data_IF_324762221926
#
_entry.id   IF_324762221926
#
_cell.length_a   1.000
_cell.length_b   1.000
_cell.length_c   1.000
_cell.angle_alpha   90.00
_cell.angle_beta   90.00
_cell.angle_gamma   90.00
#
_symmetry.space_group_name_H-M   'P 1'
#
loop_
_entity.id
_entity.type
_entity.pdbx_description
1 polymer ?
#
# COMPACT_ATOMS: atom_id res chain seq x y z
N UNK A 1 -5.14 -31.25 8.58
CA UNK A 1 -5.38 -29.98 8.39
C UNK A 1 -5.29 -29.65 6.24
N UNK A 2 -5.82 -29.77 5.50
CA UNK A 2 -6.18 -30.47 4.09
C UNK A 2 -5.13 -29.05 3.42
N UNK A 3 -4.29 -29.82 2.54
CA UNK A 3 -3.35 -28.44 1.56
C UNK A 3 -4.25 -27.12 1.17
N UNK A 4 -5.99 -27.82 0.70
CA UNK A 4 -6.32 -26.35 0.39
C UNK A 4 -6.23 -25.41 1.24
N UNK A 5 -6.45 -25.19 2.54
CA UNK A 5 -6.99 -24.63 3.87
C UNK A 5 -5.38 -23.89 3.67
N UNK A 6 -4.69 -24.60 3.67
CA UNK A 6 -3.31 -23.53 3.93
C UNK A 6 -2.67 -22.53 2.68
N UNK A 7 -4.01 -22.81 1.10
CA UNK A 7 -3.48 -22.18 0.15
C UNK A 7 -4.09 -21.20 -0.03
N UNK A 8 -5.61 -21.64 0.84
CA UNK A 8 -6.59 -20.32 0.82
C UNK A 8 -5.75 -19.24 2.21
N UNK A 9 -5.38 -19.71 3.01
CA UNK A 9 -4.53 -18.71 4.24
C UNK A 9 -3.57 -17.96 3.57
N UNK A 10 -2.70 -18.46 2.53
CA UNK A 10 -1.69 -17.57 1.87
C UNK A 10 -2.26 -16.73 1.45
N UNK A 11 -2.96 -17.14 0.26
CA UNK A 11 -3.58 -16.04 0.12
C UNK A 11 -4.40 -14.58 0.46
N UNK A 12 -5.32 -15.21 1.37
CA UNK A 12 -5.61 -14.26 1.94
C UNK A 12 -4.40 -12.97 2.76
N UNK A 13 -3.64 -13.59 3.51
CA UNK A 13 -2.53 -13.18 4.01
C UNK A 13 -2.02 -12.05 3.18
N UNK A 14 -1.71 -12.59 1.83
CA UNK A 14 -1.01 -12.02 0.51
C UNK A 14 -1.85 -10.93 0.33
N UNK A 15 -3.45 -10.96 0.01
CA UNK A 15 -4.16 -9.96 -0.09
C UNK A 15 -4.23 -8.58 0.79
N UNK A 16 -4.20 -8.91 1.87
CA UNK A 16 -4.08 -7.85 3.45
C UNK A 16 -3.03 -6.92 3.30
N UNK A 17 -1.92 -7.34 1.76
CA UNK A 17 -0.92 -6.85 2.36
C UNK A 17 -1.16 -5.52 1.00
N UNK A 18 -2.06 -5.90 0.43
CA UNK A 18 -2.55 -5.04 -1.02
C UNK A 18 -3.08 -4.07 -0.29
N UNK A 19 -3.43 -3.83 0.72
CA UNK A 19 -4.43 -2.42 1.05
C UNK A 19 -3.43 -1.39 2.14
N UNK A 20 -4.28 -0.49 1.40
CA UNK A 20 -3.24 0.86 2.40
C UNK A 20 -3.71 0.94 3.75
N UNK A 21 -2.47 0.99 4.47
CA UNK A 21 -3.32 1.11 5.93
C UNK A 21 -3.92 2.47 6.03
N UNK A 22 -3.84 3.66 5.57
CA UNK A 22 -4.71 5.01 5.74
C UNK A 22 -6.11 4.85 4.87
N UNK A 23 -6.06 4.29 3.84
CA UNK A 23 -7.75 4.17 3.23
C UNK A 23 -7.80 2.95 3.85
N UNK A 24 -7.45 1.79 4.19
CA UNK A 24 -8.04 0.67 4.29
C UNK A 24 -8.69 -0.20 2.86
N UNK A 25 -8.41 0.52 1.83
CA UNK A 25 -8.79 -0.19 0.29
C UNK A 25 -7.48 -0.53 0.01
N UNK A 26 -7.63 -1.04 -0.93
CA UNK A 26 -6.64 -2.02 -2.22
C UNK A 26 -5.98 -0.26 -2.88
N UNK A 27 -4.05 -0.36 -2.87
CA UNK A 27 -3.86 0.64 -3.63
C UNK A 27 -4.18 1.44 -4.68
N UNK A 28 -4.26 2.66 -4.44
CA UNK A 28 -4.38 2.94 -5.49
C UNK A 28 -3.28 3.99 -6.06
N UNK A 29 -2.54 4.07 -6.99
CA UNK A 29 -0.93 4.82 -7.01
C UNK A 29 -0.06 4.60 -5.91
N UNK A 30 -0.08 3.21 -6.20
CA UNK A 30 0.92 3.16 -4.30
C UNK A 30 2.15 3.85 -4.21
N UNK A 31 2.76 4.43 -3.32
CA UNK A 31 3.78 5.05 -3.21
C UNK A 31 4.43 4.51 -2.15
N UNK A 32 6.07 4.55 -2.73
CA UNK A 32 7.17 4.09 -1.37
C UNK A 32 7.85 5.00 -0.39
N UNK A 33 7.70 4.88 -0.02
CA UNK A 33 8.40 6.42 1.16
C UNK A 33 9.79 5.31 1.04
N UNK A 34 10.89 6.36 1.57
CA UNK A 34 12.76 5.94 2.39
C UNK A 34 12.13 4.52 3.38
N UNK A 35 11.46 4.51 4.32
CA UNK A 35 11.42 3.97 5.04
C UNK A 35 10.76 2.36 4.74
N UNK A 36 10.66 2.39 2.98
CA UNK A 36 9.90 1.10 3.15
C UNK A 36 7.96 0.73 2.83
N UNK A 37 7.47 1.84 3.82
CA UNK A 37 6.22 1.38 3.88
C UNK A 37 5.40 2.21 2.74
N UNK A 38 4.55 1.79 2.03
CA UNK A 38 3.40 2.21 0.90
C UNK A 38 2.15 2.47 1.41
N UNK A 39 1.99 3.51 0.59
CA UNK A 39 0.18 4.55 0.98
C UNK A 39 -0.07 4.93 -0.37
N UNK A 40 -1.50 4.87 -0.85
CA UNK A 40 -2.38 5.42 -2.10
C UNK A 40 -1.37 6.59 -2.13
N UNK A 41 -1.05 7.56 -3.22
CA UNK A 41 -0.74 8.49 -3.61
C UNK A 41 -1.29 9.30 -3.22
N UNK A 42 -2.79 9.79 -3.33
CA UNK A 42 -3.67 10.75 -2.24
C UNK A 42 -3.58 10.83 -0.95
N UNK A 43 -3.38 9.62 -0.29
CA UNK A 43 -3.88 9.40 1.08
C UNK A 43 -2.66 9.96 2.08
N UNK A 44 -0.99 9.53 1.18
CA UNK A 44 -0.11 10.60 1.92
C UNK A 44 0.23 11.50 1.29
N UNK A 45 -0.43 11.99 0.39
CA UNK A 45 -0.40 13.82 -0.03
C UNK A 45 -0.91 14.42 1.07
N UNK A 46 -2.29 13.78 1.23
CA UNK A 46 -3.28 14.71 2.23
C UNK A 46 -2.73 14.35 3.84
N UNK A 47 -2.19 13.30 4.44
CA UNK A 47 -1.42 13.43 5.71
C UNK A 47 -0.54 14.08 6.12
N UNK A 48 0.18 14.71 4.68
CA UNK A 48 1.52 15.80 4.79
C UNK A 48 0.94 17.06 4.44
N UNK A 49 -0.11 17.20 4.29
CA UNK A 49 -0.95 18.21 3.74
C UNK A 49 -1.34 19.02 5.40
N UNK A 50 -1.90 18.13 6.06
CA UNK A 50 -2.37 18.21 7.35
C UNK A 50 -1.31 19.19 8.46
N UNK A 51 -0.19 17.89 8.19
CA UNK A 51 0.91 18.45 9.33
C UNK A 51 2.06 19.16 8.80
N UNK A 52 2.09 20.14 8.79
CA UNK A 52 3.20 21.12 8.51
C UNK A 52 4.01 21.52 8.82
N UNK A 53 4.80 20.63 9.78
CA UNK A 53 5.69 20.79 11.22
C UNK A 53 7.14 19.98 10.31
N UNK A 54 6.82 18.63 10.01
CA UNK A 54 7.41 17.78 9.92
C UNK A 54 6.39 16.37 9.00
N UNK A 55 7.69 15.99 7.57
CA UNK A 55 6.43 14.77 6.81
C UNK A 55 7.13 13.73 7.78
N UNK A 56 5.83 13.24 8.06
CA UNK A 56 6.23 11.66 9.07
C UNK A 56 5.76 10.80 8.30
N UNK A 57 6.38 9.37 8.22
CA UNK A 57 5.43 8.29 7.95
C UNK A 57 4.33 7.82 8.82
N UNK A 58 3.07 7.55 8.37
CA UNK A 58 2.12 7.12 9.46
C UNK A 58 2.18 5.79 9.93
N UNK A 59 2.67 5.02 9.07
CA UNK A 59 2.95 3.48 10.08
C UNK A 59 3.64 3.37 10.71
N UNK A 60 5.33 3.48 10.74
CA UNK A 60 6.37 4.14 11.73
C UNK A 60 6.91 4.77 12.39
N UNK A 61 6.20 6.25 11.96
CA UNK A 61 6.40 7.37 12.52
C UNK A 61 7.75 7.76 12.25
N UNK A 62 8.67 7.22 11.63
CA UNK A 62 9.76 7.75 10.66
C UNK A 62 9.66 9.44 10.40
N UNK A 63 10.37 9.90 11.28
CA UNK A 63 10.63 11.64 10.75
C UNK A 63 11.11 11.71 9.59
N UNK A 64 10.61 12.74 8.52
CA UNK A 64 11.76 12.98 7.43
C UNK A 64 12.19 14.63 7.73
N UNK A 65 13.62 14.55 7.24
CA UNK A 65 14.30 16.36 7.81
C UNK A 65 13.97 16.86 6.71
N UNK A 66 13.66 15.93 5.47
CA UNK A 66 13.03 16.84 4.17
C UNK A 66 12.13 16.21 3.24
N UNK A 67 10.91 16.66 2.98
CA UNK A 67 10.19 16.15 2.34
C UNK A 67 10.29 15.08 1.07
N UNK A 68 9.83 13.35 1.55
CA UNK A 68 10.74 13.28 0.42
C UNK A 68 9.72 13.41 -0.88
N UNK A 69 10.14 12.92 -2.28
CA UNK A 69 9.33 12.93 -3.43
C UNK A 69 8.38 12.08 -3.25
N UNK A 70 7.47 12.08 -3.61
CA UNK A 70 6.34 10.60 -4.07
C UNK A 70 6.43 9.67 -4.96
N UNK A 71 7.60 8.84 -5.08
CA UNK A 71 7.73 8.09 -6.03
C UNK A 71 6.91 6.71 -6.47
N UNK A 72 6.09 6.54 -7.30
CA UNK A 72 5.53 5.67 -7.66
C UNK A 72 6.16 4.11 -7.54
N UNK A 73 5.73 3.11 -6.96
CA UNK A 73 6.19 1.72 -6.50
C UNK A 73 5.33 1.18 -8.05
N UNK A 74 6.40 1.01 -9.17
CA UNK A 74 5.36 0.24 -10.01
C UNK A 74 5.85 -1.43 -9.84
N UNK A 75 6.27 -1.57 -8.80
CA UNK A 75 6.30 -3.27 -8.65
C UNK A 75 4.90 -3.98 -7.99
N UNK A 76 4.51 -2.91 -7.03
CA UNK A 76 3.45 -2.99 -6.31
C UNK A 76 2.20 -2.74 -7.56
N UNK A 77 2.13 -1.67 -7.90
CA UNK A 77 1.27 -1.53 -9.19
C UNK A 77 0.52 -2.20 -9.90
N UNK A 78 1.74 -3.22 -10.78
CA UNK A 78 1.34 -4.22 -11.04
C UNK A 78 0.91 -5.26 -10.24
N UNK A 79 1.02 -5.65 -9.55
CA UNK A 79 0.69 -6.77 -8.65
C UNK A 79 -0.93 -6.24 -8.27
N UNK A 80 -0.94 -5.17 -7.45
CA UNK A 80 -2.34 -4.71 -7.29
C UNK A 80 -3.60 -4.74 -8.92
N UNK A 81 -2.75 -4.31 -10.17
CA UNK A 81 -3.51 -4.56 -11.42
C UNK A 81 -3.51 -5.69 -11.77
N UNK A 82 -3.04 -6.68 -11.70
CA UNK A 82 -3.28 -8.22 -11.80
C UNK A 82 -4.14 -8.79 -10.56
N UNK A 83 -3.73 -9.15 -9.59
CA UNK A 83 -5.17 -8.94 -8.94
C UNK A 83 -6.82 -8.52 -9.31
N UNK A 84 -6.70 -6.92 -9.37
CA UNK A 84 -7.93 -6.78 -10.34
C UNK A 84 -8.48 -7.19 -11.62
N UNK A 85 -7.27 -7.78 -12.60
CA UNK A 85 -7.75 -7.99 -13.71
C UNK A 85 -8.42 -9.94 -13.45
N UNK A 86 -7.75 -10.52 -12.67
CA UNK A 86 -7.97 -11.79 -12.20
C UNK A 86 -9.48 -11.74 -11.48
N UNK A 87 -9.59 -10.93 -10.82
CA UNK A 87 -10.91 -10.86 -10.18
C UNK A 87 -12.09 -10.26 -11.37
N UNK A 88 -11.68 -9.67 -12.19
CA UNK A 88 -12.69 -9.17 -13.18
C UNK A 88 -12.89 -10.27 -14.50
N UNK A 89 -11.82 -11.43 -14.14
CA UNK A 89 -12.63 -13.13 -15.04
C UNK A 89 -12.78 -14.09 -14.17
N UNK A 90 -13.49 -13.74 -13.51
CA UNK A 90 -14.13 -14.71 -12.35
C UNK A 90 -15.90 -14.01 -12.20
N UNK A 91 -16.26 -13.43 -13.01
CA UNK A 91 -17.86 -12.70 -12.62
C UNK A 91 -17.92 -13.22 -13.78
#
# INVERSE_FOLDING_TARGET
MMASDMAETWRNCFEEELICPICLHVFSDPIQLPCKHNFCRGCISEAWAKDSSLARCPECNHAYTQKPSLEKNHKLSNIVENRLLNYRFFF
#
